data_IF_412267279558
#
_entry.id   IF_412267279558
#
_cell.length_a   1.000
_cell.length_b   1.000
_cell.length_c   1.000
_cell.angle_alpha   90.00
_cell.angle_beta   90.00
_cell.angle_gamma   90.00
#
_symmetry.space_group_name_H-M   'P 1'
#
loop_
_entity.id
_entity.type
_entity.pdbx_description
1 polymer ?
#
# COMPACT_ATOMS: atom_id res chain seq x y z
N UNK A 1 -11.26 0.87 -7.39
CA UNK A 1 -11.13 2.47 -7.62
C UNK A 1 -12.23 3.16 -8.31
N UNK A 2 -12.46 2.73 -9.77
CA UNK A 2 -13.77 2.74 -10.28
C UNK A 2 -14.59 3.27 -9.87
N UNK A 3 -15.15 2.29 -8.96
CA UNK A 3 -16.38 2.79 -7.91
C UNK A 3 -16.73 4.26 -7.47
N UNK A 4 -15.08 4.09 -6.91
CA UNK A 4 -14.60 5.41 -5.92
C UNK A 4 -14.78 6.25 -6.53
N UNK A 5 -14.03 6.47 -8.10
CA UNK A 5 -14.47 7.70 -8.23
C UNK A 5 -15.71 8.82 -8.76
N UNK A 6 -16.61 7.52 -9.44
CA UNK A 6 -17.70 7.55 -9.84
C UNK A 6 -18.39 7.80 -8.52
N UNK A 7 -18.62 7.43 -7.22
CA UNK A 7 -18.99 8.07 -6.23
C UNK A 7 -18.61 9.00 -5.94
N UNK A 8 -17.18 9.89 -5.76
CA UNK A 8 -16.84 11.01 -5.78
C UNK A 8 -17.13 12.05 -6.99
N UNK A 9 -17.40 11.77 -8.31
CA UNK A 9 -18.39 12.75 -9.09
C UNK A 9 -19.48 12.66 -8.65
N UNK A 10 -20.22 12.25 -8.08
CA UNK A 10 -21.70 11.94 -8.05
C UNK A 10 -22.09 12.65 -6.69
N UNK A 11 -20.92 12.86 -5.48
CA UNK A 11 -21.17 13.38 -4.50
C UNK A 11 -20.76 14.15 -4.18
N UNK A 12 -19.82 14.21 -4.61
CA UNK A 12 -18.83 15.68 -4.20
C UNK A 12 -18.60 16.61 -5.17
N UNK A 13 -18.82 16.26 -6.57
CA UNK A 13 -18.39 17.12 -7.69
C UNK A 13 -17.30 16.85 -7.98
N UNK A 14 -16.56 16.73 -9.58
CA UNK A 14 -15.65 16.97 -10.44
C UNK A 14 -14.77 17.38 -9.96
N UNK A 15 -14.44 18.58 -9.02
CA UNK A 15 -13.06 19.10 -8.73
C UNK A 15 -13.02 17.82 -7.56
N UNK A 16 -13.09 17.51 -6.95
CA UNK A 16 -12.95 16.25 -5.53
C UNK A 16 -12.08 15.56 -6.19
N UNK A 17 -12.51 14.92 -7.54
CA UNK A 17 -12.51 13.51 -8.38
C UNK A 17 -10.97 14.01 -8.61
N UNK A 18 -11.08 15.40 -9.24
CA UNK A 18 -9.32 15.99 -9.69
C UNK A 18 -8.30 16.28 -8.70
N UNK A 19 -8.87 16.30 -7.54
CA UNK A 19 -8.15 16.48 -6.38
C UNK A 19 -7.64 15.03 -5.61
N UNK A 20 -8.62 13.68 -5.82
CA UNK A 20 -8.41 12.28 -5.45
C UNK A 20 -7.76 11.82 -6.61
N UNK A 21 -7.83 12.37 -7.69
CA UNK A 21 -6.98 11.91 -9.34
C UNK A 21 -5.44 12.37 -9.18
N UNK A 22 -5.07 13.19 -8.30
CA UNK A 22 -4.00 13.91 -8.17
C UNK A 22 -3.17 13.10 -7.17
N UNK A 23 -3.59 12.64 -6.32
CA UNK A 23 -3.38 11.62 -5.52
C UNK A 23 -2.61 9.88 -5.81
N UNK A 24 -3.94 9.62 -6.64
CA UNK A 24 -3.46 8.34 -7.15
C UNK A 24 -2.62 8.47 -8.41
N UNK A 25 -2.05 9.77 -9.06
CA UNK A 25 -1.04 9.70 -9.46
C UNK A 25 0.47 10.01 -8.88
N UNK A 26 0.39 10.31 -7.51
CA UNK A 26 1.65 10.53 -6.86
C UNK A 26 1.64 8.66 -6.65
N UNK A 27 1.01 8.00 -6.27
CA UNK A 27 0.75 6.38 -5.76
C UNK A 27 1.46 5.89 -6.94
N UNK A 28 1.25 6.37 -7.99
CA UNK A 28 1.11 5.29 -9.35
C UNK A 28 2.68 5.31 -9.38
N UNK A 29 3.89 5.92 -8.51
CA UNK A 29 4.99 5.63 -8.64
C UNK A 29 5.19 4.60 -8.11
N UNK A 30 4.87 4.38 -7.26
CA UNK A 30 5.18 3.20 -5.80
C UNK A 30 4.52 1.88 -6.37
N UNK A 31 3.46 2.25 -7.18
CA UNK A 31 2.72 0.93 -8.09
C UNK A 31 3.72 0.59 -9.31
N UNK A 32 4.36 1.52 -10.13
CA UNK A 32 5.09 0.93 -11.23
C UNK A 32 6.14 0.49 -10.80
N UNK A 33 7.18 0.47 -9.79
CA UNK A 33 8.06 0.20 -8.44
C UNK A 33 7.58 -1.79 -8.16
N UNK A 34 6.48 -1.75 -7.77
CA UNK A 34 6.14 -2.98 -7.32
C UNK A 34 5.67 -3.80 -8.54
N UNK A 35 5.40 -3.00 -9.70
CA UNK A 35 4.55 -3.88 -11.01
C UNK A 35 5.87 -4.39 -11.23
N UNK A 36 6.70 -4.43 -11.45
CA UNK A 36 8.17 -4.65 -11.91
C UNK A 36 8.53 -6.11 -11.17
N UNK A 37 8.45 -6.08 -9.87
CA UNK A 37 8.97 -6.55 -8.89
C UNK A 37 7.87 -8.04 -8.65
N UNK A 38 6.56 -7.59 -9.09
CA UNK A 38 5.64 -8.57 -9.01
C UNK A 38 5.56 -9.33 -10.21
N UNK A 39 5.92 -8.85 -11.16
CA UNK A 39 5.88 -9.98 -11.96
C UNK A 39 7.40 -10.93 -12.27
N UNK A 40 8.32 -10.06 -11.63
CA UNK A 40 9.47 -11.50 -11.60
C UNK A 40 9.21 -12.33 -10.71
N UNK A 41 8.26 -11.52 -9.54
CA UNK A 41 8.13 -12.77 -8.50
C UNK A 41 7.09 -13.97 -8.78
N UNK A 42 5.86 -13.37 -9.53
CA UNK A 42 5.14 -14.63 -10.64
C UNK A 42 5.47 -15.46 -11.84
N UNK A 43 6.52 -15.09 -11.95
CA UNK A 43 7.34 -16.02 -12.74
C UNK A 43 7.96 -17.32 -12.30
N UNK A 44 8.71 -16.66 -10.75
CA UNK A 44 9.47 -17.35 -9.91
C UNK A 44 8.92 -18.17 -8.91
N UNK A 45 7.48 -17.51 -8.85
CA UNK A 45 6.09 -18.42 -7.95
C UNK A 45 5.67 -19.35 -8.64
N UNK A 46 5.78 -19.53 -10.21
CA UNK A 46 4.98 -20.58 -11.00
C UNK A 46 6.18 -21.79 -10.68
N UNK A 47 7.72 -21.60 -10.95
CA UNK A 47 8.76 -22.80 -10.79
C UNK A 47 9.03 -23.03 -9.50
N UNK A 48 8.84 -22.44 -8.48
CA UNK A 48 8.85 -22.97 -7.22
C UNK A 48 7.87 -24.20 -6.96
N UNK A 49 6.50 -23.68 -7.08
CA UNK A 49 5.13 -24.48 -7.15
C UNK A 49 5.69 -25.80 -6.77
N UNK A 50 7.04 -26.40 -7.91
CA UNK A 50 7.39 -28.12 -7.78
C UNK A 50 8.52 -28.12 -6.86
N UNK A 51 8.88 -27.37 -5.94
CA UNK A 51 9.91 -27.23 -5.09
C UNK A 51 9.44 -27.89 -3.76
N UNK A 52 10.42 -28.54 -3.05
CA UNK A 52 9.98 -28.99 -1.56
C UNK A 52 10.15 -28.24 -0.62
N UNK A 53 10.72 -27.24 -0.84
CA UNK A 53 11.09 -25.95 0.20
C UNK A 53 10.37 -25.08 -0.28
N UNK A 54 9.25 -24.55 -0.94
CA UNK A 54 8.61 -23.73 -1.66
C UNK A 54 7.97 -22.60 -0.79
N UNK A 55 7.50 -23.32 0.48
CA UNK A 55 7.49 -22.17 1.62
C UNK A 55 8.07 -21.69 2.54
N UNK A 56 9.50 -21.92 2.54
CA UNK A 56 10.10 -21.03 2.83
C UNK A 56 10.79 -19.78 2.23
N UNK A 57 10.40 -20.53 1.00
CA UNK A 57 10.91 -18.97 -0.32
C UNK A 57 10.35 -18.27 -0.69
N UNK A 58 8.84 -18.59 -0.07
CA UNK A 58 7.46 -17.64 -0.33
C UNK A 58 7.47 -16.63 1.08
N UNK A 59 8.01 -17.28 2.09
CA UNK A 59 7.76 -16.64 3.37
C UNK A 59 9.35 -15.58 3.31
N UNK A 60 10.03 -15.88 2.79
CA UNK A 60 11.00 -14.73 2.16
C UNK A 60 10.63 -13.89 1.20
N UNK A 61 10.37 -13.89 0.00
CA UNK A 61 9.58 -13.19 -0.69
C UNK A 61 8.66 -12.05 -0.42
N UNK A 62 7.75 -12.83 0.74
CA UNK A 62 7.23 -11.98 1.41
C UNK A 62 7.68 -10.81 2.19
N UNK A 63 8.48 -11.42 2.46
CA UNK A 63 9.12 -10.57 3.63
C UNK A 63 9.52 -9.53 2.97
N UNK A 64 11.03 -9.90 2.16
CA UNK A 64 11.61 -8.99 1.37
C UNK A 64 10.55 -7.88 0.63
N UNK A 65 9.38 -8.14 0.25
CA UNK A 65 8.33 -7.73 -0.59
C UNK A 65 7.59 -6.60 0.07
N UNK A 66 7.26 -7.23 1.85
CA UNK A 66 6.73 -6.39 2.98
C UNK A 66 7.86 -4.98 2.99
N UNK A 67 9.23 -5.47 2.97
CA UNK A 67 10.31 -4.37 3.83
C UNK A 67 10.25 -2.89 2.63
N UNK A 68 10.41 -3.79 1.02
CA UNK A 68 9.97 -2.91 0.25
C UNK A 68 8.82 -2.03 0.14
N UNK A 69 7.46 -2.44 0.09
CA UNK A 69 6.26 -1.63 0.09
C UNK A 69 6.19 -0.36 1.08
N UNK A 70 6.86 -1.18 2.91
CA UNK A 70 6.88 0.06 3.92
C UNK A 70 7.74 1.08 3.38
N UNK A 71 9.03 0.61 2.97
CA UNK A 71 10.28 2.08 2.64
C UNK A 71 9.66 2.83 2.04
N UNK A 72 9.06 2.43 0.74
CA UNK A 72 8.34 3.03 -0.54
C UNK A 72 7.28 3.99 0.38
N UNK A 73 6.61 3.49 1.16
CA UNK A 73 5.27 4.17 1.76
C UNK A 73 5.68 5.68 2.73
N UNK A 74 6.91 4.94 3.64
CA UNK A 74 7.09 5.79 4.90
C UNK A 74 8.23 7.30 3.98
N UNK A 75 8.71 6.79 2.68
CA UNK A 75 9.95 7.74 1.93
C UNK A 75 8.42 8.59 1.22
N UNK A 76 7.30 7.79 0.44
CA UNK A 76 6.67 8.40 -0.24
C UNK A 76 6.01 9.71 0.13
N UNK A 77 5.55 9.00 1.97
CA UNK A 77 4.82 10.02 3.15
C UNK A 77 5.68 11.31 3.17
N UNK A 78 6.83 10.87 3.58
CA UNK A 78 8.11 12.29 4.22
C UNK A 78 8.51 13.54 3.16
N UNK A 79 8.72 12.40 1.75
CA UNK A 79 9.22 13.67 0.38
C UNK A 79 7.94 13.93 0.08
N UNK A 80 6.47 13.69 0.28
CA UNK A 80 5.03 14.45 -0.68
C UNK A 80 5.21 15.89 -0.19
N UNK A 81 5.78 16.34 1.10
CA UNK A 81 5.52 17.61 1.78
C UNK A 81 6.37 18.43 1.14
N UNK A 82 7.25 18.06 0.59
CA UNK A 82 8.58 18.82 -0.23
C UNK A 82 8.59 19.09 -1.11
N UNK A 83 8.22 17.90 -1.77
CA UNK A 83 7.85 18.02 -3.25
C UNK A 83 6.45 18.53 -4.10
N UNK A 84 5.80 18.42 -2.99
CA UNK A 84 4.47 18.92 -4.10
C UNK A 84 3.85 20.32 -4.25
N UNK A 85 4.49 21.17 -3.09
CA UNK A 85 4.61 22.44 -3.80
C UNK A 85 5.06 22.93 -4.95
N UNK A 86 6.32 21.86 -5.39
CA UNK A 86 6.98 22.14 -6.95
C UNK A 86 6.22 21.68 -8.00
N UNK A 87 5.69 20.33 -8.07
CA UNK A 87 4.77 19.60 -8.47
C UNK A 87 3.28 19.94 -9.33
N UNK A 88 2.68 20.07 -8.13
CA UNK A 88 0.80 20.18 -7.93
C UNK A 88 1.01 22.11 -7.89
N UNK A 89 0.12 22.14 -9.20
CA UNK A 89 -0.72 23.51 -9.46
C UNK A 89 -1.42 23.72 -8.27
N UNK A 90 -1.09 25.22 -7.73
CA UNK A 90 -2.37 25.84 -6.45
C UNK A 90 -3.69 25.38 -6.31
N UNK A 91 -4.61 25.03 -7.47
CA UNK A 91 -6.03 24.56 -7.50
C UNK A 91 -6.08 23.27 -7.00
N UNK A 92 -5.21 22.15 -7.02
CA UNK A 92 -4.88 21.01 -6.32
C UNK A 92 -4.64 21.18 -4.68
N UNK A 93 -4.02 22.01 -4.44
CA UNK A 93 -2.85 21.71 -3.26
C UNK A 93 -3.91 21.46 -1.85
N UNK A 94 -5.36 21.15 -2.26
CA UNK A 94 -6.36 20.19 -0.85
C UNK A 94 -5.88 19.07 -1.17
N UNK A 95 -5.13 17.82 -2.30
CA UNK A 95 -5.11 16.95 -2.10
C UNK A 95 -3.96 16.29 -1.11
N UNK A 96 -3.08 17.41 -0.97
CA UNK A 96 -2.13 17.00 0.32
C UNK A 96 -2.64 16.35 1.63
N UNK A 97 -3.72 16.77 2.00
CA UNK A 97 -4.65 16.38 3.12
C UNK A 97 -5.17 14.58 3.09
N UNK A 98 -5.11 13.97 1.52
CA UNK A 98 -5.54 12.78 1.39
C UNK A 98 -4.09 11.94 1.16
N UNK A 99 -3.12 12.74 0.37
CA UNK A 99 -2.01 11.83 0.09
C UNK A 99 -1.56 11.10 1.17
N UNK A 100 -1.22 10.72 2.70
CA UNK A 100 -0.69 9.69 3.28
C UNK A 100 -1.87 8.38 3.54
N UNK A 101 -2.78 8.65 3.39
CA UNK A 101 -4.24 7.94 3.78
C UNK A 101 -3.93 6.86 1.91
N UNK A 102 -4.29 7.58 0.70
CA UNK A 102 -3.68 7.19 -0.65
C UNK A 102 -2.68 6.40 -0.60
N UNK A 103 -1.19 7.03 0.00
CA UNK A 103 0.08 5.73 0.32
C UNK A 103 -0.44 4.49 0.85
N UNK A 104 -0.91 4.79 2.30
CA UNK A 104 -1.40 3.67 2.77
C UNK A 104 -2.46 2.69 2.09
N UNK A 105 -3.16 3.12 1.13
CA UNK A 105 -4.10 2.13 0.89
C UNK A 105 -3.02 1.87 -0.56
N UNK A 106 -2.55 1.99 -1.12
CA UNK A 106 -1.73 1.71 -2.38
C UNK A 106 -1.14 0.80 -1.83
N UNK A 107 0.01 0.70 -0.50
CA UNK A 107 0.92 0.14 -0.30
C UNK A 107 -0.09 -1.06 0.41
N UNK A 108 -0.98 -1.29 0.88
CA UNK A 108 -2.35 -2.11 1.03
C UNK A 108 -2.72 -3.21 0.05
N UNK A 109 -3.18 -2.33 -1.42
CA UNK A 109 -3.73 -2.93 -2.32
C UNK A 109 -2.03 -4.11 -3.00
N UNK A 110 -1.24 -3.33 -3.18
CA UNK A 110 0.05 -3.69 -3.24
C UNK A 110 0.60 -5.25 -2.81
N UNK A 111 0.55 -5.34 -1.40
CA UNK A 111 0.87 -6.69 -1.13
C UNK A 111 -0.23 -7.36 -0.90
N UNK A 112 -1.59 -7.13 -1.16
CA UNK A 112 -2.56 -7.96 -1.55
C UNK A 112 -2.41 -8.53 -3.14
N UNK A 113 -1.87 -8.39 -3.90
CA UNK A 113 -1.60 -8.24 -5.29
C UNK A 113 -0.93 -9.18 -5.37
N UNK A 114 0.49 -8.93 -4.58
CA UNK A 114 1.66 -10.02 -4.07
C UNK A 114 1.10 -11.34 -3.55
N UNK A 115 0.40 -11.17 -2.31
CA UNK A 115 -0.03 -12.34 -1.72
C UNK A 115 -0.99 -13.29 -2.89
N UNK A 116 -1.58 -12.59 -3.73
CA UNK A 116 -2.87 -13.09 -4.39
C UNK A 116 -1.78 -14.09 -6.37
N UNK A 117 -0.37 -13.42 -6.28
CA UNK A 117 0.01 -14.30 -7.08
C UNK A 117 0.49 -15.73 -6.84
N UNK A 118 0.56 -15.60 -5.30
CA UNK A 118 0.86 -17.30 -5.18
C UNK A 118 -0.26 -18.01 -5.19
N UNK A 119 -1.50 -17.92 -5.06
CA UNK A 119 -2.93 -18.33 -5.01
C UNK A 119 -3.07 -18.84 -6.29
N UNK A 120 -2.38 -17.59 -7.51
CA UNK A 120 -2.65 -18.38 -8.99
C UNK A 120 -1.51 -19.30 -9.43
N UNK A 121 -0.47 -18.97 -8.85
CA UNK A 121 0.52 -20.23 -8.92
C UNK A 121 0.06 -21.55 -8.49
N UNK A 122 -0.45 -21.36 -7.61
CA UNK A 122 -0.72 -23.10 -6.82
C UNK A 122 -2.30 -23.13 -7.37
N UNK A 123 -3.20 -22.50 -8.77
CA UNK A 123 -3.88 -22.71 -9.39
C UNK A 123 -5.81 -23.00 -8.72
N UNK A 124 -5.20 -22.11 -7.52
CA UNK A 124 -6.68 -21.42 -6.41
C UNK A 124 -6.94 -20.34 -6.83
N UNK A 125 -7.67 -20.21 -7.59
CA UNK A 125 -8.02 -18.45 -8.00
C UNK A 125 -9.17 -18.46 -7.45
N UNK A 126 -10.12 -19.12 -7.25
CA UNK A 126 -11.24 -19.52 -6.20
C UNK A 126 -11.03 -18.49 -4.78
N UNK A 127 -9.42 -18.90 -4.02
CA UNK A 127 -9.63 -18.11 -2.94
C UNK A 127 -9.38 -16.43 -3.86
N UNK A 128 -8.42 -16.06 -4.07
CA UNK A 128 -7.96 -14.83 -4.89
C UNK A 128 -9.53 -13.98 -5.16
N UNK A 129 -10.83 -14.89 -5.87
CA UNK A 129 -11.84 -14.53 -6.18
C UNK A 129 -12.81 -13.76 -5.51
N UNK A 130 -13.00 -14.89 -4.49
CA UNK A 130 -13.79 -14.83 -3.14
C UNK A 130 -13.35 -13.53 -2.31
N UNK A 131 -11.73 -13.50 -2.12
CA UNK A 131 -11.62 -12.48 -1.50
C UNK A 131 -11.25 -10.79 -1.91
N UNK A 132 -11.50 -10.82 -3.70
CA UNK A 132 -11.77 -10.07 -4.11
C UNK A 132 -13.29 -9.20 -3.80
N UNK A 133 -14.28 -10.71 -4.34
CA UNK A 133 -15.22 -10.11 -4.27
C UNK A 133 -16.12 -9.62 -2.94
N UNK A 134 -15.41 -9.97 -1.71
CA UNK A 134 -15.90 -9.45 -0.38
C UNK A 134 -15.44 -8.34 -0.08
N UNK A 135 -13.97 -7.96 -0.39
CA UNK A 135 -13.60 -7.08 0.06
C UNK A 135 -14.23 -5.23 -0.75
N UNK A 136 -14.47 -5.82 -2.51
CA UNK A 136 -15.34 -4.66 -3.24
C UNK A 136 -17.22 -4.48 -2.33
N UNK A 137 -17.47 -5.76 -2.11
CA UNK A 137 -19.04 -5.35 -1.83
C UNK A 137 -18.75 -4.15 0.16
N UNK A 138 -17.77 -4.76 0.60
CA UNK A 138 -17.25 -4.16 1.89
C UNK A 138 -16.97 -2.58 1.72
N UNK A 139 -16.23 -2.54 0.19
CA UNK A 139 -15.59 -0.81 -0.11
C UNK A 139 -17.11 -0.36 -0.64
N UNK A 140 -17.81 -0.90 -1.59
CA UNK A 140 -19.05 -0.25 -1.63
C UNK A 140 -20.14 0.53 -0.96
N UNK A 141 -20.14 -0.55 0.63
CA UNK A 141 -20.87 -0.56 1.57
C UNK A 141 -20.25 0.81 2.77
N UNK A 142 -19.00 0.93 2.83
CA UNK A 142 -18.47 1.75 3.62
C UNK A 142 -18.24 3.28 2.43
N UNK A 143 -17.94 2.96 1.52
CA UNK A 143 -17.95 4.51 0.56
C UNK A 143 -19.25 5.16 0.79
N UNK A 144 -20.50 4.69 0.50
CA UNK A 144 -21.50 5.16 0.37
C UNK A 144 -21.95 5.38 2.02
N UNK A 145 -21.53 5.33 3.07
CA UNK A 145 -21.77 5.73 4.72
C UNK A 145 -20.38 6.59 4.97
N UNK A 146 -19.68 6.49 4.82
CA UNK A 146 -18.27 7.43 4.99
C UNK A 146 -18.12 8.73 4.18
N UNK A 147 -18.14 8.44 2.97
CA UNK A 147 -18.27 9.66 2.03
C UNK A 147 -19.19 11.09 2.11
N UNK A 148 -20.52 10.95 2.71
CA UNK A 148 -21.31 12.07 3.26
C UNK A 148 -20.74 12.33 4.60
N UNK A 149 -20.24 11.84 5.36
CA UNK A 149 -19.56 11.98 6.61
C UNK A 149 -18.36 12.69 6.77
N UNK A 150 -17.41 12.18 6.14
CA UNK A 150 -15.92 12.57 5.87
C UNK A 150 -15.17 12.81 4.29
N UNK A 151 -16.13 12.99 3.50
CA UNK A 151 -15.78 13.20 2.26
C UNK A 151 -14.65 12.46 1.75
N UNK A 152 -13.72 13.01 1.10
CA UNK A 152 -12.11 12.15 0.07
C UNK A 152 -11.92 11.15 1.50
N UNK A 153 -11.65 11.51 2.49
CA UNK A 153 -10.84 10.78 4.04
C UNK A 153 -11.25 9.58 4.16
N UNK A 154 -13.26 9.62 3.90
CA UNK A 154 -14.25 8.26 3.71
C UNK A 154 -13.64 7.56 2.83
N UNK A 155 -13.77 8.19 1.52
CA UNK A 155 -13.04 7.38 0.37
C UNK A 155 -12.32 6.47 1.31
N UNK A 156 -11.00 7.50 1.08
CA UNK A 156 -9.64 6.38 1.53
C UNK A 156 -9.86 5.80 2.35
N UNK A 157 -10.18 5.85 3.54
CA UNK A 157 -10.58 4.75 4.82
C UNK A 157 -11.52 3.82 4.72
N UNK A 158 -12.24 3.94 3.80
CA UNK A 158 -13.32 2.43 2.89
C UNK A 158 -12.17 1.94 1.92
N UNK A 159 -11.67 2.63 1.16
CA UNK A 159 -11.05 1.62 0.59
C UNK A 159 -9.74 0.87 1.89
N UNK A 160 -8.63 1.33 2.56
CA UNK A 160 -7.93 0.87 3.65
C UNK A 160 -8.65 -0.04 4.01
N UNK A 161 -9.73 -0.36 4.98
CA UNK A 161 -10.23 -1.22 5.39
C UNK A 161 -10.86 -2.01 4.76
N UNK A 162 -11.28 -1.81 3.72
CA UNK A 162 -11.53 -2.91 2.25
C UNK A 162 -10.61 -3.86 1.95
N UNK A 163 -8.88 -3.31 2.17
CA UNK A 163 -8.00 -3.76 1.84
C UNK A 163 -7.29 -4.73 2.87
N UNK A 164 -7.27 -4.05 4.34
CA UNK A 164 -7.76 -5.10 5.23
C UNK A 164 -8.15 -6.51 5.28
N UNK A 165 -9.12 -6.00 5.10
CA UNK A 165 -10.35 -7.41 4.83
C UNK A 165 -10.06 -8.22 4.27
N UNK A 166 -9.37 -8.06 2.92
CA UNK A 166 -9.14 -8.81 1.83
C UNK A 166 -7.73 -9.80 2.28
N UNK A 167 -7.08 -8.89 3.16
CA UNK A 167 -5.22 -9.32 3.39
C UNK A 167 -5.76 -10.16 4.47
N UNK A 168 -6.43 -10.26 5.33
CA UNK A 168 -6.87 -11.24 6.37
C UNK A 168 -7.46 -12.18 5.68
N UNK A 169 -8.21 -12.33 4.49
CA UNK A 169 -8.96 -13.22 4.24
C UNK A 169 -7.80 -14.29 3.55
N UNK A 170 -6.74 -14.04 2.58
CA UNK A 170 -5.82 -14.38 2.32
C UNK A 170 -4.86 -15.17 2.84
N UNK A 171 -4.78 -14.34 4.06
CA UNK A 171 -3.42 -14.60 4.90
C UNK A 171 -3.94 -15.90 5.66
N UNK A 172 -5.46 -15.66 6.19
CA UNK A 172 -6.31 -17.24 6.67
C UNK A 172 -5.95 -18.23 6.22
N UNK A 173 -5.74 -18.27 4.75
CA UNK A 173 -6.24 -19.35 4.15
C UNK A 173 -4.66 -19.97 3.72
N UNK A 174 -3.49 -19.25 3.76
CA UNK A 174 -1.98 -19.61 3.28
C UNK A 174 -1.31 -19.95 4.79
N UNK A 175 -1.40 -19.31 5.72
CA UNK A 175 -1.25 -19.91 6.77
C UNK A 175 0.55 -19.54 7.02
N UNK A 176 0.61 -18.33 6.39
CA UNK A 176 2.39 -17.65 6.32
C UNK A 176 3.04 -16.92 7.02
N UNK A 177 3.70 -17.36 7.72
CA UNK A 177 4.12 -16.74 9.30
C UNK A 177 4.57 -14.93 8.71
N UNK A 178 4.09 -14.01 8.89
CA UNK A 178 4.86 -12.82 9.10
C UNK A 178 5.03 -12.49 10.48
N UNK A 179 6.68 -12.02 10.98
CA UNK A 179 6.86 -11.69 12.06
C UNK A 179 5.70 -10.74 12.68
N UNK A 180 5.11 -11.66 13.83
CA UNK A 180 4.05 -10.56 14.46
C UNK A 180 4.85 -9.23 14.47
N UNK A 181 5.82 -9.14 14.92
CA UNK A 181 6.70 -7.80 15.87
C UNK A 181 6.91 -6.91 15.04
N UNK A 182 7.37 -7.57 14.01
CA UNK A 182 7.98 -6.28 12.91
C UNK A 182 7.00 -6.17 12.25
N UNK A 183 5.60 -6.70 11.95
CA UNK A 183 4.43 -6.33 11.06
C UNK A 183 3.21 -5.07 12.12
N UNK A 184 3.76 -5.53 13.50
CA UNK A 184 3.15 -4.51 14.42
C UNK A 184 3.93 -3.47 14.33
N UNK A 185 5.36 -3.27 14.11
CA UNK A 185 6.46 -2.28 14.42
C UNK A 185 6.12 -1.61 13.10
N UNK A 186 6.22 -2.14 12.09
CA UNK A 186 6.05 -1.05 10.90
C UNK A 186 4.59 -0.33 10.97
N UNK A 187 3.53 -0.86 11.37
CA UNK A 187 2.48 -0.43 11.17
C UNK A 187 2.41 1.28 12.32
N UNK A 188 3.17 0.78 13.49
CA UNK A 188 3.23 2.21 14.15
C UNK A 188 3.84 3.15 13.82
N UNK A 189 5.39 2.34 13.29
CA UNK A 189 6.11 3.06 12.42
C UNK A 189 5.14 3.86 11.40
N UNK A 190 4.39 3.63 10.49
CA UNK A 190 3.55 4.46 9.59
C UNK A 190 2.33 5.23 9.89
N UNK A 191 2.11 4.96 11.38
CA UNK A 191 0.82 5.47 12.08
C UNK A 191 2.00 7.17 12.61
N UNK A 192 3.25 6.80 13.27
CA UNK A 192 3.80 8.19 13.20
C UNK A 192 4.52 9.22 12.13
N UNK A 193 4.88 8.15 10.81
CA UNK A 193 4.65 9.09 10.27
C UNK A 193 3.87 9.70 9.50
N UNK A 194 2.35 9.25 9.68
CA UNK A 194 1.47 9.86 9.05
C UNK A 194 1.10 11.02 10.48
N UNK A 195 1.23 11.04 11.41
CA UNK A 195 1.33 11.92 12.41
C UNK A 195 1.93 12.91 12.28
N UNK A 196 3.59 12.79 12.00
CA UNK A 196 3.93 13.89 11.57
C UNK A 196 3.82 14.52 10.29
N UNK A 197 3.42 14.21 9.22
CA UNK A 197 2.69 14.61 7.92
C UNK A 197 1.77 15.55 8.54
N UNK A 198 1.03 14.84 9.36
CA UNK A 198 -0.11 16.39 9.44
C UNK A 198 0.18 17.53 10.45
N UNK A 199 0.87 17.33 11.24
CA UNK A 199 1.65 18.53 11.73
C UNK A 199 2.41 19.67 10.61
N UNK A 200 1.97 19.44 9.77
CA UNK A 200 2.73 20.23 8.68
C UNK A 200 3.94 20.95 8.75
N UNK A 201 5.18 20.89 9.74
CA UNK A 201 6.16 21.15 10.15
C UNK A 201 7.29 20.88 9.00
N UNK A 202 7.42 21.48 7.97
CA UNK A 202 8.53 21.59 7.06
C UNK A 202 9.86 20.57 7.79
N UNK A 203 10.56 20.85 8.78
CA UNK A 203 11.70 20.55 9.60
C UNK A 203 11.28 19.31 9.75
N UNK A 204 10.33 19.19 10.64
CA UNK A 204 10.30 17.49 10.61
C UNK A 204 10.14 16.74 9.85
N UNK A 205 9.07 16.87 8.82
CA UNK A 205 9.31 15.95 7.50
C UNK A 205 10.47 15.87 6.86
N UNK A 206 11.26 16.54 6.83
CA UNK A 206 13.04 16.65 6.11
C UNK A 206 13.31 15.94 6.97
N UNK A 207 13.32 15.69 8.56
CA UNK A 207 13.82 14.78 9.15
C UNK A 207 13.08 13.62 9.47
N UNK A 208 12.32 13.47 8.95
CA UNK A 208 11.39 11.90 8.79
C UNK A 208 12.05 11.53 7.47
N UNK A 209 12.40 12.30 6.66
CA UNK A 209 12.69 12.08 5.09
C UNK A 209 14.16 11.16 5.48
N UNK A 210 15.47 12.23 6.16
CA UNK A 210 16.17 11.45 6.36
C UNK A 210 16.27 10.25 6.89
N UNK A 211 15.75 10.12 8.13
CA UNK A 211 15.22 8.88 9.16
C UNK A 211 14.76 7.09 7.77
N UNK A 212 13.99 7.80 7.28
CA UNK A 212 13.27 6.97 5.92
C UNK A 212 14.29 6.28 5.01
N UNK A 213 15.71 7.56 4.80
CA UNK A 213 16.43 6.64 4.17
C UNK A 213 17.31 5.71 4.84
N UNK A 214 17.56 6.05 5.98
CA UNK A 214 18.22 5.61 7.00
C UNK A 214 17.77 3.88 6.92
N UNK A 215 16.49 4.30 7.52
CA UNK A 215 15.73 2.74 7.60
C UNK A 215 16.08 1.68 6.57
N UNK A 216 15.97 2.67 5.30
CA UNK A 216 15.75 1.49 4.10
C UNK A 216 16.90 1.26 3.75
N UNK A 217 18.64 1.77 4.14
CA UNK A 217 19.76 1.26 4.02
C UNK A 217 20.02 0.21 4.59
N UNK A 218 19.57 0.59 6.16
CA UNK A 218 19.63 -0.63 7.27
C UNK A 218 19.33 -1.88 7.11
N UNK A 219 17.74 -2.13 6.47
CA UNK A 219 17.03 -3.28 5.97
C UNK A 219 17.59 -3.79 4.92
N UNK A 220 18.07 -2.92 4.01
CA UNK A 220 18.41 -3.31 2.35
C UNK A 220 19.95 -3.74 2.25
N UNK A 221 20.81 -3.56 3.16
CA UNK A 221 21.93 -4.03 3.79
C UNK A 221 21.67 -4.98 4.45
N UNK A 222 21.14 -5.55 5.18
CA UNK A 222 20.81 -6.53 5.99
C UNK A 222 20.11 -8.04 5.02
N UNK A 223 19.21 -7.62 4.17
CA UNK A 223 18.84 -8.26 3.22
C UNK A 223 20.12 -8.73 2.10
N UNK A 224 20.96 -7.95 1.55
CA UNK A 224 22.26 -8.28 0.67
C UNK A 224 22.91 -9.03 1.62
N UNK A 225 23.16 -8.64 2.72
CA UNK A 225 24.49 -9.61 3.10
C UNK A 225 24.48 -10.78 3.90
N UNK A 226 22.38 -11.21 3.53
CA UNK A 226 21.83 -12.35 3.67
C UNK A 226 21.83 -12.97 2.09
N UNK A 227 21.99 -12.64 0.98
CA UNK A 227 21.90 -13.02 0.36
C UNK A 227 23.32 -13.55 -0.35
N UNK A 228 24.26 -12.77 0.09
CA UNK A 228 25.65 -13.05 -0.47
C UNK A 228 26.32 -14.25 0.79
N UNK A 229 25.30 -14.62 2.03
CA UNK A 229 25.99 -16.17 2.81
C UNK A 229 25.27 -16.91 2.64
#
# INVERSE_FOLDING_TARGET
TGYARLKISNELGVDYNGIFAIGTRFSSIIILIVSVLQMSWQEMSYELVKEKEKKSYYEKGLQTFYNMIFCGTIFAISSTQILFEFLVAKSYYNAIYIMPLIYVYTALSSFNGFLSTQFLAEKNSKVTFYSVVIAAICNIVLINILIKRFMLVGVCISLIISFIIRLYLLRKKYKLQLDYKKTVLSVIIICVYVLAYYTGIKILNMAMLIISIVIALIIFKSEILYLYN
#
